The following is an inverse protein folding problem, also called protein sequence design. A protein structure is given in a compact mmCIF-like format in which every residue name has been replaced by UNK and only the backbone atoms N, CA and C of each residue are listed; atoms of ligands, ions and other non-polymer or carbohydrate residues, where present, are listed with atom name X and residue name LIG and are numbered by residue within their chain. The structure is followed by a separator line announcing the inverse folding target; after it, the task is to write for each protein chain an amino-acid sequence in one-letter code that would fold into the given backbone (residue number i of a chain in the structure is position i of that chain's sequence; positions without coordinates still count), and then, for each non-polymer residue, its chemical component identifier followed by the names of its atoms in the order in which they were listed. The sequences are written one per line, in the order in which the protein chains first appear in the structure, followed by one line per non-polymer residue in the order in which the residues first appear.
data_IF_707978567767
#
_entry.id   IF_707978567767
#
_cell.length_a   1.000
_cell.length_b   1.000
_cell.length_c   1.000
_cell.angle_alpha   90.00
_cell.angle_beta   90.00
_cell.angle_gamma   90.00
#
_symmetry.space_group_name_H-M   'P 1'
#
loop_
_entity.id
_entity.type
_entity.pdbx_description
1 polymer ?
#
# COMPACT_ATOMS: atom_id res chain seq x y z
N UNK A 1 -13.00 -8.92 -9.32
CA UNK A 1 -11.36 -9.17 -8.34
C UNK A 1 -11.37 -9.68 -7.33
N UNK A 2 -10.59 -11.17 -7.24
CA UNK A 2 -10.42 -12.00 -6.48
C UNK A 2 -9.36 -12.94 -5.92
N UNK A 3 -8.68 -11.77 -5.45
CA UNK A 3 -7.26 -12.20 -5.29
C UNK A 3 -6.57 -11.99 -3.52
N UNK A 4 -7.37 -11.98 -2.99
CA UNK A 4 -7.67 -12.54 -1.78
C UNK A 4 -6.81 -11.22 -0.76
N UNK A 5 -6.86 -10.16 -1.71
CA UNK A 5 -5.76 -8.94 -0.92
C UNK A 5 -7.17 -7.83 -0.44
N UNK A 6 -7.77 -8.23 0.52
CA UNK A 6 -8.59 -8.16 1.93
C UNK A 6 -8.43 -6.40 2.33
N UNK A 7 -6.83 -6.88 2.47
CA UNK A 7 -6.10 -5.44 3.20
C UNK A 7 -6.25 -4.37 2.55
N UNK A 8 -5.78 -4.29 1.21
CA UNK A 8 -5.56 -2.88 0.41
C UNK A 8 -7.03 -2.35 -0.31
N UNK A 9 -7.80 -3.68 -0.54
CA UNK A 9 -8.77 -3.45 -0.93
C UNK A 9 -10.05 -2.96 0.15
N UNK A 10 -9.96 -2.78 1.28
CA UNK A 10 -10.48 -2.75 3.07
C UNK A 10 -10.54 -1.19 2.57
N UNK A 11 -9.00 -0.41 2.44
CA UNK A 11 -9.14 0.56 2.76
C UNK A 11 -9.52 1.92 1.39
N UNK A 12 -9.21 0.93 0.39
CA UNK A 12 -9.19 1.82 -0.87
C UNK A 12 -10.66 1.97 -1.83
N UNK A 13 -11.42 0.61 -0.93
CA UNK A 13 -12.93 0.17 -1.53
C UNK A 13 -13.89 1.64 -1.62
N UNK A 14 -13.83 2.82 -1.26
CA UNK A 14 -14.35 3.93 -1.38
C UNK A 14 -13.89 5.42 -1.86
N UNK A 15 -12.53 4.93 -2.64
CA UNK A 15 -12.07 6.21 -3.07
C UNK A 15 -12.34 6.05 -4.45
N UNK A 16 -12.58 7.30 -5.12
CA UNK A 16 -12.97 7.31 -7.08
C UNK A 16 -12.07 6.79 -8.01
N UNK A 17 -10.74 6.05 -7.29
CA UNK A 17 -9.58 5.62 -7.86
C UNK A 17 -9.77 4.33 -7.00
N UNK A 18 -9.92 3.16 -7.77
CA UNK A 18 -9.46 1.84 -6.85
C UNK A 18 -8.25 1.38 -6.72
N UNK A 19 -7.94 0.64 -5.68
CA UNK A 19 -6.67 0.09 -5.24
C UNK A 19 -5.39 -0.52 -6.31
N UNK A 20 -4.73 -0.04 -6.03
CA UNK A 20 -3.24 -0.69 -7.03
C UNK A 20 -2.27 -1.87 -6.22
N UNK A 21 -1.78 -3.21 -6.46
CA UNK A 21 -0.70 -3.51 -5.92
C UNK A 21 0.04 -3.53 -6.89
N UNK A 22 1.46 -2.60 -7.12
CA UNK A 22 2.03 -3.29 -8.63
C UNK A 22 3.37 -3.50 -7.85
N UNK A 23 4.02 -4.59 -8.63
CA UNK A 23 5.14 -5.57 -8.32
C UNK A 23 6.05 -4.75 -9.59
N UNK A 24 7.57 -4.43 -9.32
CA UNK A 24 8.76 -4.15 -10.00
C UNK A 24 9.62 -5.34 -10.10
N UNK A 25 9.78 -5.71 -10.92
CA UNK A 25 10.85 -6.45 -10.85
C UNK A 25 12.15 -6.98 -11.59
N UNK A 26 12.83 -6.67 -11.23
CA UNK A 26 14.42 -6.96 -11.59
C UNK A 26 15.24 -8.09 -11.20
N UNK A 27 15.70 -8.81 -11.91
CA UNK A 27 16.09 -9.99 -12.14
C UNK A 27 17.31 -10.57 -13.41
N UNK A 28 18.31 -9.99 -12.71
CA UNK A 28 19.91 -9.76 -13.77
C UNK A 28 20.11 -11.92 -13.58
N UNK A 29 20.75 -11.86 -14.29
CA UNK A 29 21.13 -13.13 -14.92
C UNK A 29 22.48 -13.65 -13.68
N UNK A 30 22.09 -14.66 -12.95
CA UNK A 30 23.50 -14.99 -12.22
C UNK A 30 23.03 -14.33 -10.81
N UNK A 31 22.12 -13.75 -10.56
CA UNK A 31 21.57 -13.39 -9.13
C UNK A 31 21.27 -14.23 -8.54
N UNK A 32 21.97 -14.54 -6.76
CA UNK A 32 21.61 -15.71 -5.85
C UNK A 32 21.17 -15.26 -4.75
N UNK A 33 20.97 -14.07 -4.71
CA UNK A 33 20.39 -13.70 -3.24
C UNK A 33 18.64 -13.02 -4.08
N UNK A 34 18.05 -12.47 -3.16
CA UNK A 34 16.36 -11.52 -3.75
C UNK A 34 15.87 -11.02 -2.76
N UNK A 35 16.01 -9.57 -2.85
CA UNK A 35 15.41 -8.44 -1.94
C UNK A 35 14.18 -8.49 -2.79
N UNK A 36 13.00 -8.20 -1.31
CA UNK A 36 12.08 -7.34 -1.62
C UNK A 36 11.18 -6.30 -0.72
N UNK A 37 11.29 -5.29 -1.57
CA UNK A 37 11.08 -4.08 -0.32
C UNK A 37 9.42 -4.01 -0.42
N UNK A 38 8.64 -3.94 0.26
CA UNK A 38 7.42 -2.96 0.48
C UNK A 38 7.04 -1.99 0.88
N UNK A 39 6.34 -0.76 0.10
CA UNK A 39 6.08 0.40 0.44
C UNK A 39 5.17 0.41 0.40
N UNK A 40 3.81 1.37 2.08
CA UNK A 40 2.63 1.78 2.02
C UNK A 40 2.54 3.14 1.10
N UNK A 41 1.71 2.68 0.33
CA UNK A 41 1.45 3.98 -1.27
C UNK A 41 -0.20 4.49 -0.65
N UNK A 42 -0.68 4.97 0.48
CA UNK A 42 -1.78 6.00 0.75
C UNK A 42 -1.52 7.25 0.17
N UNK A 43 -1.90 7.26 -1.25
CA UNK A 43 -1.94 8.87 -2.51
C UNK A 43 -2.45 9.55 -1.40
N UNK A 44 -2.98 9.91 -0.79
CA UNK A 44 -4.10 10.72 0.34
C UNK A 44 -4.54 9.95 1.47
N UNK A 45 -4.96 10.29 2.60
CA UNK A 45 -5.27 9.70 3.92
C UNK A 45 -6.14 10.63 4.75
N UNK A 46 -7.79 10.39 4.18
CA UNK A 46 -8.53 11.69 5.06
C UNK A 46 -8.97 10.59 6.83
N UNK A 47 -8.56 9.49 6.53
CA UNK A 47 -8.87 8.55 7.91
C UNK A 47 -10.05 7.45 7.70
N UNK A 48 -10.89 7.96 6.49
CA UNK A 48 -12.05 7.29 6.17
C UNK A 48 -13.15 7.97 7.00
N UNK A 49 -13.80 6.54 7.76
CA UNK A 49 -15.17 6.65 8.42
C UNK A 49 -14.24 7.74 10.17
N UNK A 50 -13.14 6.99 10.34
CA UNK A 50 -12.28 7.70 11.41
C UNK A 50 -12.15 8.57 11.41
N UNK A 51 -12.33 9.96 10.88
CA UNK A 51 -11.96 11.07 10.01
C UNK A 51 -10.76 11.27 10.72
N UNK A 52 -9.88 11.97 10.21
CA UNK A 52 -8.70 12.52 10.75
C UNK A 52 -9.31 14.52 11.30
N UNK A 53 -9.21 14.39 12.58
CA UNK A 53 -9.78 15.85 13.33
C UNK A 53 -8.90 17.18 12.20
N UNK A 54 -9.82 18.27 12.37
CA UNK A 54 -8.87 19.58 11.84
C UNK A 54 -7.72 20.05 11.97
N UNK A 55 -6.88 19.94 11.45
CA UNK A 55 -5.16 19.95 10.87
C UNK A 55 -4.58 18.67 11.10
N UNK A 56 -5.06 17.69 10.77
CA UNK A 56 -4.11 16.42 10.44
C UNK A 56 -4.32 15.87 9.45
N UNK A 57 -5.32 16.24 8.59
CA UNK A 57 -5.36 15.79 7.52
C UNK A 57 -4.50 16.87 6.19
N UNK A 58 -4.26 17.98 6.56
CA UNK A 58 -3.57 18.62 5.83
C UNK A 58 -2.10 17.83 5.92
N UNK A 59 -1.45 17.65 4.41
CA UNK A 59 -0.19 17.02 4.47
C UNK A 59 0.09 15.76 3.84
N UNK A 60 -0.94 14.82 4.33
CA UNK A 60 -1.71 13.44 4.36
C UNK A 60 -1.56 13.29 2.66
N UNK A 61 -0.87 14.09 1.97
CA UNK A 61 -0.30 13.62 0.79
C UNK A 61 0.63 12.94 0.70
N UNK A 62 1.59 12.96 1.69
CA UNK A 62 2.56 12.60 1.97
C UNK A 62 2.80 11.43 2.40
N UNK A 63 1.73 10.22 2.88
CA UNK A 63 1.26 9.35 3.27
C UNK A 63 1.80 8.05 2.28
N UNK A 64 1.84 8.05 1.18
CA UNK A 64 2.61 7.38 0.03
C UNK A 64 3.88 7.32 0.52
N UNK A 65 4.26 8.50 0.72
CA UNK A 65 6.03 8.45 1.19
C UNK A 65 7.22 7.54 1.33
N UNK A 66 6.54 6.36 1.82
CA UNK A 66 7.24 4.82 1.46
C UNK A 66 7.55 4.08 0.55
N UNK A 67 6.17 3.88 -0.40
CA UNK A 67 6.30 3.63 -1.61
C UNK A 67 7.08 5.17 -2.35
N UNK A 68 7.18 5.61 -2.47
CA UNK A 68 7.59 6.99 -3.53
C UNK A 68 9.41 6.93 -3.04
N UNK A 69 9.32 6.31 -1.86
CA UNK A 69 11.06 6.33 -1.74
C UNK A 69 11.61 5.07 -2.03
N UNK A 70 10.84 3.63 -2.08
CA UNK A 70 11.14 2.50 -2.55
C UNK A 70 11.37 2.51 -3.91
N UNK A 71 10.18 2.98 -4.90
CA UNK A 71 10.01 3.45 -6.35
C UNK A 71 11.63 3.93 -6.80
N UNK A 72 11.67 5.19 -6.24
CA UNK A 72 13.28 6.06 -6.25
C UNK A 72 14.46 4.70 -6.25
N UNK A 73 14.16 4.34 -4.75
CA UNK A 73 15.19 3.55 -4.38
C UNK A 73 16.08 2.35 -5.57
N UNK A 74 14.69 1.68 -6.01
CA UNK A 74 14.62 0.68 -7.56
C UNK A 74 15.09 0.66 -8.24
N UNK A 75 14.23 2.10 -8.60
CA UNK A 75 15.07 2.64 -9.91
C UNK A 75 16.35 3.27 -9.89
N UNK A 76 17.09 3.70 -8.65
CA UNK A 76 18.31 4.25 -8.74
C UNK A 76 19.48 3.25 -9.22
N UNK A 77 19.16 1.66 -8.14
CA UNK A 77 19.57 0.42 -8.33
C UNK A 77 19.65 -0.19 -9.71
N UNK A 78 18.58 0.13 -10.15
CA UNK A 78 18.25 -0.60 -11.29
C UNK A 78 19.17 0.36 -12.19
N UNK A 79 19.04 1.49 -12.65
CA UNK A 79 19.83 1.92 -13.52
C UNK A 79 21.60 2.35 -13.25
N UNK A 80 21.93 1.46 -12.32
CA UNK A 80 23.51 1.28 -11.62
C UNK A 80 23.36 -0.16 -12.18
N UNK A 81 22.67 -1.19 -12.44
CA UNK A 81 22.76 -2.84 -12.59
C UNK A 81 23.12 -3.40 -11.37
N UNK A 82 22.72 -3.12 -10.44
CA UNK A 82 22.40 -4.08 -9.37
C UNK A 82 22.56 -5.87 -9.57
N UNK A 83 22.91 -6.52 -8.68
CA UNK A 83 24.38 -7.56 -9.32
C UNK A 83 23.23 -8.56 -8.55
N UNK A 84 21.71 -8.31 -7.52
CA UNK A 84 21.58 -9.06 -7.30
C UNK A 84 19.77 -8.93 -7.73
N UNK A 85 18.93 -9.75 -7.41
CA UNK A 85 17.37 -9.60 -7.79
C UNK A 85 16.61 -9.07 -6.49
N UNK A 86 15.95 -7.94 -7.25
CA UNK A 86 15.37 -7.00 -6.70
C UNK A 86 13.53 -7.01 -6.65
N UNK A 87 12.83 -6.89 -5.83
CA UNK A 87 11.32 -6.71 -5.79
C UNK A 87 10.92 -5.27 -5.33
N UNK A 88 10.20 -4.26 -5.99
CA UNK A 88 9.64 -3.01 -5.10
C UNK A 88 8.09 -3.35 -5.55
N UNK A 89 7.54 -3.65 -4.35
CA UNK A 89 5.78 -3.79 -4.10
C UNK A 89 5.12 -2.31 -3.20
N UNK A 90 4.64 -2.19 -4.34
CA UNK A 90 3.89 -0.78 -3.67
C UNK A 90 2.37 -1.36 -3.59
N UNK A 91 2.12 -1.26 -2.41
CA UNK A 91 0.72 -1.50 -1.83
C UNK A 91 -0.11 0.49 -2.42
N UNK A 92 -0.74 0.32 -3.20
CA UNK A 92 -1.34 1.80 -3.95
C UNK A 92 -2.54 1.89 -2.76
N UNK A 93 -3.41 2.78 -2.37
CA UNK A 93 -5.15 3.03 -1.87
C UNK A 93 -4.95 4.49 -1.64
N UNK A 94 -6.54 4.95 -1.76
CA UNK A 94 -6.59 6.33 -1.03
C UNK A 94 -7.60 5.96 0.29
N UNK A 95 -7.80 6.51 1.23
CA UNK A 95 -8.19 6.04 2.23
C UNK A 95 -9.09 7.60 2.26
N UNK A 96 -10.36 7.19 1.79
CA UNK A 96 -11.28 7.97 1.51
C UNK A 96 -12.67 7.75 2.22
N UNK A 97 -13.22 8.75 2.82
CA UNK A 97 -14.62 9.07 3.71
C UNK A 97 -15.73 8.80 2.43
N UNK A 98 -16.69 8.11 2.79
CA UNK A 98 -17.77 7.81 2.42
C UNK A 98 -18.90 6.90 2.69
N UNK A 99 -19.93 6.36 1.87
CA UNK A 99 -20.82 5.62 2.27
C UNK A 99 -20.38 4.09 2.01
N UNK A 100 -19.30 3.71 1.46
CA UNK A 100 -19.16 2.80 1.47
C UNK A 100 -17.03 2.52 1.96
N UNK A 101 -16.79 3.23 2.90
CA UNK A 101 -15.79 3.51 3.54
C UNK A 101 -15.62 1.87 4.54
N UNK A 102 -14.37 1.86 4.78
CA UNK A 102 -14.35 0.46 5.49
C UNK A 102 -14.91 1.53 7.02
N UNK A 103 -15.58 0.82 7.64
CA UNK A 103 -16.53 0.98 9.35
C UNK A 103 -15.65 0.25 10.17
N UNK A 104 -15.52 1.81 11.91
CA UNK A 104 -14.79 0.90 12.66
C UNK A 104 -15.50 -0.13 12.82
N UNK A 105 -14.74 -1.67 13.50
CA UNK A 105 -15.15 -3.07 13.48
C UNK A 105 -15.92 -3.96 12.58
N UNK A 106 -15.62 -3.41 11.23
CA UNK A 106 -15.63 -4.39 10.00
C UNK A 106 -14.43 -5.10 10.39
N UNK A 107 -14.59 -6.45 9.82
CA UNK A 107 -13.69 -7.99 9.87
C UNK A 107 -13.27 -7.51 8.49
N UNK A 108 -12.00 -7.82 8.27
CA UNK A 108 -11.30 -8.18 7.48
C UNK A 108 -10.19 -9.41 7.32
N UNK A 109 -10.56 -10.46 6.34
CA UNK A 109 -9.91 -11.40 5.78
C UNK A 109 -8.26 -10.81 5.02
N UNK A 110 -7.33 -11.33 5.25
CA UNK A 110 -5.69 -10.63 4.65
C UNK A 110 -5.48 -11.97 3.73
N UNK A 111 -4.75 -11.43 2.80
CA UNK A 111 -4.32 -12.15 2.12
C UNK A 111 -3.38 -13.50 2.88
N UNK A 112 -3.05 -13.48 3.54
CA UNK A 112 -2.23 -14.12 4.60
C UNK A 112 -3.59 -15.42 5.27
N UNK A 113 -4.54 -15.36 5.02
CA UNK A 113 -5.93 -15.70 5.65
C UNK A 113 -6.14 -15.30 7.08
N UNK A 114 -5.68 -14.01 7.93
CA UNK A 114 -5.23 -13.94 8.88
C UNK A 114 -6.77 -12.89 9.28
N UNK A 115 -7.51 -12.60 10.09
CA UNK A 115 -8.75 -11.83 9.85
C UNK A 115 -8.46 -10.84 11.14
N UNK A 116 -8.82 -9.54 10.54
CA UNK A 116 -8.21 -8.79 11.37
C UNK A 116 -9.51 -7.34 11.62
N UNK A 117 -9.39 -6.46 12.51
CA UNK A 117 -10.17 -5.74 12.80
C UNK A 117 -10.09 -4.70 11.97
N UNK A 118 -10.92 -3.80 11.17
CA UNK A 118 -10.74 -2.65 10.75
C UNK A 118 -9.64 -1.30 11.65
N UNK A 119 -10.18 -1.48 13.12
CA UNK A 119 -9.02 -0.10 13.22
C UNK A 119 -7.87 -0.24 12.90
N UNK A 120 -6.95 -1.36 12.46
CA UNK A 120 -5.95 -1.66 12.04
C UNK A 120 -5.31 -1.62 10.63
N UNK A 121 -6.38 -1.70 9.96
CA UNK A 121 -6.26 -1.70 8.54
C UNK A 121 -4.95 -0.91 7.78
N UNK A 122 -5.46 0.00 7.93
CA UNK A 122 -4.84 0.84 7.20
C UNK A 122 -3.19 1.03 7.67
N UNK A 123 -2.65 0.33 8.68
CA UNK A 123 -1.38 0.43 9.54
C UNK A 123 -0.95 -0.56 8.85
N UNK A 124 -1.63 -1.90 8.33
CA UNK A 124 -0.83 -3.36 7.93
C UNK A 124 -0.55 -3.11 6.73
N UNK A 125 -1.00 -1.98 5.79
CA UNK A 125 -0.64 -1.73 4.44
C UNK A 125 1.06 -1.05 4.22
#
# INVERSE_FOLDING_TARGET
MNCGLGGIFGVGKQASSMSKFVVLSYTPVGATLVYSWVGKGIVYDTGGLSLKPKGFMAGMKRDCGGAAAILGAFYALVTQEFSQTLHAILCLAENAIGPKATRPDDIHTLYSGNIINSTFISTTL
#
